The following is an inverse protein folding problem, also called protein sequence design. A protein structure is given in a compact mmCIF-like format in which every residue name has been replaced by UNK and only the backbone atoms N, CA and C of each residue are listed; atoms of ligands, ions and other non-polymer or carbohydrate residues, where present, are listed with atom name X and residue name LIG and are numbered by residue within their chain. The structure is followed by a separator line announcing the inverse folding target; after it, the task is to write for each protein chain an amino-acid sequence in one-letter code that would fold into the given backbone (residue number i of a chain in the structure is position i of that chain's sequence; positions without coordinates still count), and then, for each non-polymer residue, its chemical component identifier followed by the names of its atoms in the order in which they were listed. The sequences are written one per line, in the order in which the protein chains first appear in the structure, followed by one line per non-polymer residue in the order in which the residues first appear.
data_IF_176158262557
#
_entry.id   IF_176158262557
#
_cell.length_a   1.000
_cell.length_b   1.000
_cell.length_c   1.000
_cell.angle_alpha   90.00
_cell.angle_beta   90.00
_cell.angle_gamma   90.00
#
_symmetry.space_group_name_H-M   'P 1'
#
loop_
_entity.id
_entity.type
_entity.pdbx_description
1 polymer ?
#
# COMPACT_ATOMS: atom_id res chain seq x y z
N UNK A 1 -51.72 -11.66 1.43
CA UNK A 1 -50.70 -12.44 0.41
C UNK A 1 -49.63 -11.33 0.78
N UNK A 2 -48.58 -11.96 1.29
CA UNK A 2 -46.94 -10.82 1.51
C UNK A 2 -46.35 -11.63 -0.11
N UNK A 3 -45.97 -10.33 -0.41
CA UNK A 3 -45.14 -10.12 -1.43
C UNK A 3 -43.57 -10.42 -1.22
N UNK A 4 -43.26 -11.64 -1.61
CA UNK A 4 -41.17 -11.48 -1.18
C UNK A 4 -40.58 -10.60 -2.36
N UNK A 5 -40.09 -9.22 -1.94
CA UNK A 5 -39.33 -8.58 -2.18
C UNK A 5 -38.44 -7.90 -1.43
N UNK A 6 -37.28 -8.67 -1.29
CA UNK A 6 -36.16 -8.58 -1.03
C UNK A 6 -35.04 -9.30 -1.87
N UNK A 7 -34.91 -9.25 -2.94
CA UNK A 7 -34.18 -9.69 -3.75
C UNK A 7 -32.71 -9.06 -3.24
N UNK A 8 -32.27 -10.35 -2.31
CA UNK A 8 -30.82 -10.55 -1.92
C UNK A 8 -29.74 -9.83 -2.88
N UNK A 9 -29.72 -8.67 -3.01
CA UNK A 9 -28.64 -7.49 -3.53
C UNK A 9 -27.27 -8.45 -2.96
N UNK A 10 -27.13 -9.16 -3.39
CA UNK A 10 -25.61 -10.11 -3.45
C UNK A 10 -24.84 -9.09 -4.60
N UNK A 11 -23.33 -8.86 -3.49
CA UNK A 11 -22.87 -7.52 -4.25
C UNK A 11 -22.27 -8.28 -5.69
N UNK A 12 -22.28 -7.10 -6.04
CA UNK A 12 -21.94 -6.90 -7.94
C UNK A 12 -20.51 -7.25 -7.91
N UNK A 13 -20.24 -8.47 -9.33
CA UNK A 13 -19.39 -9.04 -9.48
C UNK A 13 -17.74 -7.79 -10.09
N UNK A 14 -16.89 -8.16 -10.36
CA UNK A 14 -15.84 -7.00 -10.21
C UNK A 14 -16.22 -6.71 -11.76
N UNK A 15 -16.12 -5.36 -11.78
CA UNK A 15 -16.10 -4.53 -13.23
C UNK A 15 -14.34 -5.05 -13.71
N UNK A 16 -14.08 -4.77 -14.68
CA UNK A 16 -12.94 -4.13 -15.53
C UNK A 16 -12.09 -3.31 -14.75
N UNK A 17 -12.76 -2.22 -14.27
CA UNK A 17 -11.76 -0.81 -13.87
C UNK A 17 -11.28 -1.37 -12.21
N UNK A 18 -12.08 -2.18 -11.10
CA UNK A 18 -11.50 -2.33 -10.67
C UNK A 18 -10.67 -3.47 -10.17
N UNK A 19 -10.54 -4.52 -11.00
CA UNK A 19 -9.79 -5.53 -11.77
C UNK A 19 -8.38 -4.82 -11.62
N UNK A 20 -8.53 -3.63 -13.04
CA UNK A 20 -7.32 -2.65 -13.19
C UNK A 20 -6.62 -1.54 -12.33
N UNK A 21 -7.35 -1.55 -11.20
CA UNK A 21 -6.90 -0.76 -10.28
C UNK A 21 -6.50 -1.98 -9.06
N UNK A 22 -6.85 -2.81 -9.02
CA UNK A 22 -6.29 -3.58 -7.99
C UNK A 22 -4.80 -4.18 -8.36
N UNK A 23 -4.68 -4.69 -9.91
CA UNK A 23 -3.59 -5.18 -10.45
C UNK A 23 -2.35 -3.63 -10.44
N UNK A 24 -2.59 -2.55 -10.73
CA UNK A 24 -2.27 -1.76 -10.50
C UNK A 24 -1.33 -1.11 -9.20
N UNK A 25 -2.28 -1.24 -8.08
CA UNK A 25 -1.69 -1.39 -6.71
C UNK A 25 -0.87 -2.67 -6.10
N UNK A 26 -0.96 -3.61 -6.64
CA UNK A 26 -0.24 -4.75 -6.72
C UNK A 26 1.18 -4.91 -7.23
N UNK A 27 1.13 -4.58 -8.28
CA UNK A 27 2.42 -4.11 -9.04
C UNK A 27 2.83 -3.22 -8.16
N UNK A 28 2.54 -1.81 -8.44
CA UNK A 28 3.05 -0.72 -7.56
C UNK A 28 3.78 -1.54 -5.87
N UNK A 29 2.81 -1.83 -5.32
CA UNK A 29 3.56 -2.76 -4.49
C UNK A 29 4.62 -4.07 -4.11
N UNK A 30 4.73 -4.31 -5.23
CA UNK A 30 6.20 -5.11 -5.81
C UNK A 30 7.34 -4.90 -6.00
N UNK A 31 7.02 -3.65 -6.94
CA UNK A 31 7.50 -2.91 -7.57
C UNK A 31 8.69 -2.16 -6.07
N UNK A 32 7.74 -1.38 -5.31
CA UNK A 32 8.33 -0.42 -4.03
C UNK A 32 8.79 -1.80 -3.01
N UNK A 33 8.71 -2.76 -2.77
CA UNK A 33 9.69 -4.03 -2.17
C UNK A 33 10.41 -4.51 -2.76
N UNK A 34 10.85 -4.42 -4.29
CA UNK A 34 11.96 -4.83 -4.47
C UNK A 34 12.79 -3.38 -4.55
N UNK A 35 12.58 -2.25 -4.74
CA UNK A 35 13.43 -1.27 -4.56
C UNK A 35 13.59 -0.81 -2.95
N UNK A 36 12.56 -1.05 -2.26
CA UNK A 36 13.31 -1.05 -0.68
C UNK A 36 14.02 -2.36 -0.50
N UNK A 37 13.98 -3.47 -1.27
CA UNK A 37 15.04 -4.39 -0.79
C UNK A 37 16.56 -4.26 -1.14
N UNK A 38 16.75 -3.39 -2.30
CA UNK A 38 17.71 -3.13 -3.22
C UNK A 38 18.54 -1.88 -2.37
N UNK A 39 17.78 -1.25 -1.69
CA UNK A 39 17.95 -0.13 -0.69
C UNK A 39 18.45 -0.43 0.33
N UNK A 40 17.78 -1.87 1.23
CA UNK A 40 18.51 -2.70 2.47
C UNK A 40 19.69 -3.27 1.89
N UNK A 41 19.86 -3.92 0.87
CA UNK A 41 21.24 -4.55 0.51
C UNK A 41 22.38 -3.25 0.08
N UNK A 42 22.31 -2.17 -0.34
CA UNK A 42 22.93 -0.83 -0.63
C UNK A 42 23.70 -0.48 0.76
N UNK A 43 22.51 -0.33 1.86
CA UNK A 43 22.60 0.46 3.19
C UNK A 43 23.71 -1.35 4.19
N UNK A 44 23.02 -1.82 4.02
CA UNK A 44 24.10 -3.30 4.82
C UNK A 44 25.71 -3.00 3.70
N UNK A 45 25.82 -3.10 2.57
CA UNK A 45 26.92 -2.73 2.48
C UNK A 45 28.05 -1.57 2.47
N UNK A 46 26.72 -0.15 2.50
CA UNK A 46 27.63 0.75 2.62
C UNK A 46 27.95 0.68 4.17
N UNK A 47 27.20 -0.08 5.07
CA UNK A 47 27.55 0.02 6.66
C UNK A 47 28.85 -0.30 6.70
N UNK A 48 30.00 -1.12 5.96
CA UNK A 48 31.03 -1.51 6.37
C UNK A 48 31.99 -0.06 6.17
N UNK A 49 31.93 0.72 5.73
CA UNK A 49 32.70 1.90 5.81
C UNK A 49 32.40 3.16 7.31
N UNK A 50 31.28 2.89 8.51
CA UNK A 50 31.16 3.43 8.79
C UNK A 50 31.73 3.53 10.16
N UNK A 51 31.92 4.11 11.22
CA UNK A 51 32.36 4.16 12.55
C UNK A 51 31.21 2.57 13.25
N UNK A 52 31.65 2.65 14.13
CA UNK A 52 30.77 1.88 14.75
C UNK A 52 29.26 2.21 15.48
N UNK A 53 29.45 3.52 16.21
CA UNK A 53 28.47 4.02 16.67
C UNK A 53 27.46 4.90 15.67
N UNK A 54 27.89 4.81 14.02
CA UNK A 54 27.23 5.26 13.29
C UNK A 54 26.51 3.94 12.16
N UNK A 55 27.21 2.89 12.19
CA UNK A 55 26.73 1.92 11.92
C UNK A 55 25.41 1.45 12.89
N UNK A 56 25.58 1.50 14.40
CA UNK A 56 23.96 0.74 14.93
C UNK A 56 22.78 2.15 14.44
N UNK A 57 23.40 3.52 14.26
CA UNK A 57 22.19 4.22 13.86
C UNK A 57 21.64 3.63 12.61
N UNK A 58 22.59 3.19 11.77
CA UNK A 58 22.10 2.95 10.16
C UNK A 58 21.30 1.33 10.14
N UNK A 59 21.54 0.49 10.96
CA UNK A 59 21.00 -0.70 10.79
C UNK A 59 19.82 -0.40 11.64
N UNK A 60 19.62 0.29 12.63
CA UNK A 60 18.02 0.55 13.18
C UNK A 60 17.29 1.53 11.68
N UNK A 61 17.68 2.31 11.35
CA UNK A 61 17.22 2.91 9.85
C UNK A 61 16.82 1.55 9.22
N UNK A 62 17.76 0.87 8.65
CA UNK A 62 17.47 -0.26 7.66
C UNK A 62 16.30 -1.13 8.39
N UNK A 63 16.52 -1.45 9.84
CA UNK A 63 15.38 -2.18 10.36
C UNK A 63 13.89 -1.71 10.33
N UNK A 64 14.31 -0.51 10.29
CA UNK A 64 12.60 0.45 10.58
C UNK A 64 11.92 0.38 9.28
N UNK A 65 12.86 0.41 7.82
CA UNK A 65 12.40 0.66 6.61
C UNK A 65 11.72 -1.09 6.78
N UNK A 66 12.70 -2.09 6.34
CA UNK A 66 12.26 -3.56 6.34
C UNK A 66 10.80 -3.44 7.30
N UNK A 67 10.76 -3.50 8.44
CA UNK A 67 9.61 -3.72 9.05
C UNK A 67 8.39 -2.94 8.61
N UNK A 68 8.32 -1.37 8.09
CA UNK A 68 7.25 -0.58 7.48
C UNK A 68 7.17 -1.64 6.63
N UNK A 69 7.83 -2.09 5.70
CA UNK A 69 7.36 -2.56 4.11
C UNK A 69 6.83 -3.78 4.56
N UNK A 70 7.21 -4.39 5.19
CA UNK A 70 6.70 -5.72 5.35
C UNK A 70 5.01 -5.45 6.07
N UNK A 71 4.81 -4.63 7.11
CA UNK A 71 3.54 -4.43 7.43
C UNK A 71 2.82 -3.74 6.79
N UNK A 72 3.47 -2.96 5.52
CA UNK A 72 2.55 -3.09 4.12
C UNK A 72 1.88 -4.05 3.51
N UNK A 73 2.86 -5.18 3.02
CA UNK A 73 2.58 -6.52 1.98
C UNK A 73 1.72 -7.12 2.93
N UNK A 74 1.78 -7.21 4.58
CA UNK A 74 0.77 -8.19 5.13
C UNK A 74 -0.46 -7.60 4.92
N UNK A 75 -0.25 -6.07 5.74
CA UNK A 75 -1.85 -5.45 5.25
C UNK A 75 -2.77 -5.47 4.05
N UNK A 76 -1.92 -5.42 3.07
CA UNK A 76 -2.51 -5.60 2.15
C UNK A 76 -3.14 -7.15 1.39
N UNK A 77 -1.83 -8.16 2.01
CA UNK A 77 -2.58 -9.42 2.11
C UNK A 77 -3.96 -9.61 2.85
N UNK A 78 -3.88 -9.13 4.03
CA UNK A 78 -5.00 -9.56 5.03
C UNK A 78 -6.18 -8.94 4.36
N UNK A 79 -6.33 -7.91 3.66
CA UNK A 79 -7.21 -7.36 3.03
C UNK A 79 -7.65 -8.18 2.05
N UNK A 80 -7.06 -8.42 1.00
CA UNK A 80 -7.36 -9.29 -0.01
C UNK A 80 -7.88 -10.51 0.60
N UNK A 81 -7.33 -11.43 1.18
CA UNK A 81 -8.03 -12.58 1.61
C UNK A 81 -8.98 -12.29 2.78
N UNK A 82 -9.71 -10.79 2.90
CA UNK A 82 -10.72 -10.97 3.42
C UNK A 82 -11.97 -10.50 2.33
N UNK A 83 -11.35 -9.93 0.92
CA UNK A 83 -12.02 -9.78 0.12
C UNK A 83 -12.52 -10.98 -0.68
N UNK A 84 -11.29 -12.36 -0.61
CA UNK A 84 -11.37 -13.81 -1.51
C UNK A 84 -12.32 -14.26 -0.40
N UNK A 85 -12.23 -14.39 0.47
CA UNK A 85 -13.10 -15.22 1.44
C UNK A 85 -14.61 -14.53 1.27
N UNK A 86 -15.13 -13.34 1.49
CA UNK A 86 -16.65 -13.28 1.10
C UNK A 86 -16.77 -13.04 -0.32
N UNK A 87 -15.96 -13.22 -1.55
CA UNK A 87 -16.68 -13.04 -2.68
C UNK A 87 -16.16 -15.15 -2.92
N UNK A 88 -15.91 -15.54 -1.90
CA UNK A 88 -16.39 -17.38 -2.19
C UNK A 88 -17.68 -17.28 -1.13
N UNK A 89 -17.55 -16.69 -0.66
CA UNK A 89 -19.15 -16.86 0.16
C UNK A 89 -20.40 -16.52 -0.62
N UNK A 90 -20.14 -15.58 -1.50
CA UNK A 90 -21.55 -15.25 -2.79
C UNK A 90 -21.42 -16.06 -3.83
N UNK A 91 -20.02 -16.40 -3.91
CA UNK A 91 -20.43 -18.00 -5.17
C UNK A 91 -21.39 -19.13 -4.17
N UNK A 92 -20.66 -19.00 -3.06
CA UNK A 92 -21.93 -20.22 -2.68
C UNK A 92 -23.36 -20.05 -2.63
N UNK A 93 -23.77 -18.78 -2.38
CA UNK A 93 -25.01 -18.55 -2.69
C UNK A 93 -25.27 -17.94 -4.23
N UNK A 94 -24.30 -17.86 -5.18
CA UNK A 94 -24.74 -17.49 -6.40
C UNK A 94 -23.68 -17.92 -7.51
N UNK A 95 -23.56 -19.23 -7.92
CA UNK A 95 -22.43 -20.00 -8.63
C UNK A 95 -22.26 -19.63 -10.02
N UNK A 96 -22.55 -17.75 -10.21
CA UNK A 96 -22.40 -17.71 -11.86
C UNK A 96 -20.91 -17.97 -12.40
N UNK A 97 -20.61 -17.75 -13.34
CA UNK A 97 -19.43 -17.57 -13.51
C UNK A 97 -19.05 -16.05 -14.40
N UNK A 98 -19.47 -15.64 -13.57
CA UNK A 98 -18.77 -13.84 -13.01
C UNK A 98 -18.21 -13.64 -11.85
N UNK A 99 -18.73 -14.96 -10.84
CA UNK A 99 -17.72 -14.68 -9.38
C UNK A 99 -17.33 -15.65 -9.54
N UNK A 100 -17.09 -17.25 -10.38
CA UNK A 100 -16.05 -17.90 -10.46
C UNK A 100 -14.56 -17.43 -10.93
N UNK A 101 -14.93 -16.37 -11.78
CA UNK A 101 -13.85 -15.17 -12.37
C UNK A 101 -13.38 -14.26 -11.62
N UNK A 102 -14.15 -14.07 -10.20
CA UNK A 102 -13.36 -12.94 -9.03
C UNK A 102 -12.55 -13.50 -8.22
N UNK A 103 -13.40 -14.98 -7.99
CA UNK A 103 -12.21 -16.02 -7.07
C UNK A 103 -10.65 -16.18 -7.80
N UNK A 104 -10.91 -16.44 -8.88
CA UNK A 104 -10.08 -17.18 -9.47
C UNK A 104 -9.04 -15.60 -9.73
N UNK A 105 -9.56 -14.88 -10.32
CA UNK A 105 -8.92 -13.06 -10.40
C UNK A 105 -8.07 -12.60 -8.51
N UNK A 106 -8.51 -12.84 -7.91
CA UNK A 106 -8.39 -12.91 -6.36
C UNK A 106 -7.35 -13.31 -5.84
N UNK A 107 -7.16 -14.76 -6.23
CA UNK A 107 -5.89 -16.15 -6.49
C UNK A 107 -5.02 -15.88 -6.53
N UNK A 108 -5.13 -15.41 -8.39
CA UNK A 108 -4.07 -15.27 -8.78
C UNK A 108 -3.83 -14.10 -8.74
N UNK A 109 -3.84 -12.57 -7.84
CA UNK A 109 -3.46 -11.58 -7.52
C UNK A 109 -2.52 -11.83 -6.33
N UNK A 110 -3.24 -12.92 -5.34
CA UNK A 110 -2.40 -13.12 -4.37
C UNK A 110 -1.29 -14.51 -4.50
N UNK A 111 -1.25 -15.29 -5.57
CA UNK A 111 -0.09 -15.81 -6.04
C UNK A 111 1.14 -15.02 -6.25
N UNK A 112 0.56 -13.64 -6.98
CA UNK A 112 1.39 -12.69 -7.34
C UNK A 112 1.72 -11.73 -6.55
N UNK A 113 1.51 -11.53 -5.68
CA UNK A 113 1.95 -11.34 -4.36
C UNK A 113 3.22 -12.19 -4.25
N UNK A 114 2.86 -12.98 -3.87
CA UNK A 114 3.83 -14.00 -3.15
C UNK A 114 5.02 -14.51 -4.08
N UNK A 115 4.74 -14.64 -4.55
CA UNK A 115 5.72 -14.69 -6.45
C UNK A 115 6.72 -13.25 -6.08
N UNK A 116 6.17 -12.34 -6.34
CA UNK A 116 7.11 -10.66 -6.71
C UNK A 116 7.54 -11.06 -5.28
N UNK A 117 6.94 -10.83 -4.16
CA UNK A 117 7.83 -11.00 -3.30
C UNK A 117 9.09 -12.03 -2.29
N UNK A 118 8.90 -13.04 -3.10
CA UNK A 118 9.82 -13.82 -3.11
C UNK A 118 10.77 -13.74 -4.24
N UNK A 119 10.89 -13.60 -5.36
CA UNK A 119 11.55 -12.94 -6.55
C UNK A 119 12.82 -11.65 -6.07
N UNK A 120 12.03 -11.08 -5.63
CA UNK A 120 12.66 -10.15 -5.18
C UNK A 120 13.61 -10.49 -3.76
N UNK A 121 13.76 -11.51 -3.30
CA UNK A 121 14.94 -12.05 -1.86
C UNK A 121 15.70 -12.69 -3.21
N UNK A 122 15.62 -13.03 -4.22
CA UNK A 122 16.69 -14.04 -5.16
C UNK A 122 17.47 -13.14 -6.04
N UNK A 123 17.92 -11.85 -5.46
CA UNK A 123 18.44 -10.90 -6.23
C UNK A 123 20.29 -11.27 -5.88
N UNK A 124 20.57 -12.58 -6.02
CA UNK A 124 21.80 -12.99 -6.09
C UNK A 124 22.27 -12.87 -7.09
N UNK A 125 23.10 -11.69 -7.59
CA UNK A 125 24.09 -11.34 -8.36
C UNK A 125 24.09 -12.25 -9.64
N UNK A 126 23.37 -12.27 -10.58
CA UNK A 126 24.36 -12.56 -11.79
C UNK A 126 24.41 -11.23 -12.44
N UNK A 127 25.50 -10.99 -13.02
CA UNK A 127 26.29 -10.20 -13.90
C UNK A 127 25.33 -10.00 -15.12
N UNK A 128 25.50 -8.83 -16.00
CA UNK A 128 24.51 -8.24 -17.55
C UNK A 128 25.67 -9.32 -18.21
N UNK A 129 24.97 -10.21 -18.41
CA UNK A 129 25.38 -11.05 -19.58
C UNK A 129 23.95 -11.62 -20.25
N UNK A 130 24.10 -10.39 -21.61
CA UNK A 130 23.13 -10.78 -23.06
C UNK A 130 22.45 -12.08 -22.54
N UNK A 131 20.85 -12.33 -22.38
CA UNK A 131 20.03 -13.54 -22.39
C UNK A 131 18.65 -12.65 -22.43
N UNK A 132 18.52 -12.51 -24.14
CA UNK A 132 17.17 -12.39 -24.98
C UNK A 132 16.72 -13.71 -24.61
N UNK A 133 15.78 -13.34 -23.56
CA UNK A 133 14.72 -14.67 -23.44
C UNK A 133 13.37 -13.82 -22.86
N UNK A 134 12.69 -13.96 -23.45
CA UNK A 134 11.38 -13.62 -23.24
C UNK A 134 10.72 -14.25 -22.42
N UNK A 135 10.36 -13.39 -21.14
CA UNK A 135 9.49 -13.59 -20.25
C UNK A 135 8.15 -13.01 -20.06
N UNK A 136 7.57 -13.89 -20.87
CA UNK A 136 5.66 -14.03 -21.38
C UNK A 136 5.28 -13.57 -20.40
N UNK A 137 5.32 -12.64 -19.68
CA UNK A 137 4.26 -11.84 -19.18
C UNK A 137 3.73 -10.97 -19.90
N UNK A 138 3.02 -11.31 -20.78
CA UNK A 138 2.32 -10.46 -21.94
C UNK A 138 1.08 -9.90 -21.05
N UNK A 139 1.56 -8.94 -19.46
CA UNK A 139 0.20 -8.14 -19.59
C UNK A 139 -0.21 -6.88 -20.56
N UNK A 140 -1.49 -7.81 -21.46
CA UNK A 140 -1.91 -6.63 -22.32
C UNK A 140 -1.54 -5.25 -21.68
N UNK A 141 -1.20 -3.95 -22.70
CA UNK A 141 -0.46 -2.94 -22.48
C UNK A 141 -1.31 -2.03 -23.61
N UNK A 142 -2.51 -2.19 -23.14
CA UNK A 142 -3.18 -1.44 -24.31
C UNK A 142 -2.98 -0.36 -23.77
N UNK A 143 -1.85 0.58 -25.18
CA UNK A 143 -1.33 1.75 -24.94
C UNK A 143 -2.21 2.43 -25.51
N UNK A 144 -3.68 3.55 -24.68
CA UNK A 144 -3.69 4.91 -25.27
C UNK A 144 -2.47 5.96 -24.78
N UNK A 145 -2.01 6.16 -25.56
CA UNK A 145 -1.15 7.25 -26.09
C UNK A 145 -1.48 8.58 -25.51
N UNK A 146 -0.85 9.29 -24.18
CA UNK A 146 -0.81 10.43 -24.13
C UNK A 146 -0.14 11.07 -23.58
N UNK A 147 0.87 11.44 -25.19
CA UNK A 147 1.71 12.17 -24.84
C UNK A 147 2.15 13.97 -24.07
N UNK A 148 3.23 14.54 -23.90
CA UNK A 148 2.91 15.69 -23.70
C UNK A 148 2.23 16.46 -22.49
N UNK A 149 3.36 16.98 -20.92
CA UNK A 149 3.79 18.01 -21.13
C UNK A 149 4.96 18.03 -20.38
N UNK A 150 6.39 18.15 -20.65
CA UNK A 150 7.46 18.90 -20.33
C UNK A 150 6.95 20.10 -18.95
N UNK A 151 7.21 20.24 -18.04
CA UNK A 151 8.02 21.22 -17.27
C UNK A 151 8.70 20.90 -16.13
N UNK A 152 10.08 20.78 -16.64
CA UNK A 152 10.98 21.29 -15.49
C UNK A 152 11.06 22.42 -14.91
N UNK A 153 11.33 22.02 -13.86
CA UNK A 153 12.08 23.75 -13.12
C UNK A 153 12.39 23.48 -11.47
N UNK A 154 13.27 23.22 -11.46
CA UNK A 154 14.31 23.27 -10.40
C UNK A 154 13.68 23.46 -8.90
N UNK A 155 14.70 22.80 -8.35
CA UNK A 155 14.90 23.19 -7.07
C UNK A 155 14.56 24.19 -5.92
N UNK A 156 14.18 24.11 -5.06
CA UNK A 156 14.22 25.07 -3.75
C UNK A 156 14.17 24.31 -2.26
N UNK A 157 14.93 24.05 -1.93
CA UNK A 157 15.17 23.37 -0.30
C UNK A 157 15.13 25.36 0.49
N UNK A 158 14.34 24.93 0.70
CA UNK A 158 14.58 26.31 2.11
C UNK A 158 13.88 25.90 3.18
N UNK A 159 14.60 25.09 4.47
CA UNK A 159 13.86 24.76 5.65
C UNK A 159 13.45 26.65 6.21
N UNK A 160 12.54 26.48 7.12
CA UNK A 160 12.05 26.82 7.97
C UNK A 160 10.97 26.41 8.67
N UNK A 161 11.51 25.88 10.01
CA UNK A 161 10.70 25.53 11.12
C UNK A 161 10.13 26.79 11.24
N UNK A 162 8.83 26.29 12.33
CA UNK A 162 8.33 26.98 13.76
C UNK A 162 7.19 26.37 13.59
N UNK A 163 7.25 25.43 14.52
CA UNK A 163 6.99 25.94 16.06
C UNK A 163 5.11 25.85 16.43
N UNK A 164 5.16 24.99 17.50
CA UNK A 164 3.94 25.11 18.10
C UNK A 164 2.34 25.79 17.96
N UNK A 165 1.39 25.10 17.76
CA UNK A 165 -0.19 25.92 18.62
C UNK A 165 -1.15 24.78 18.59
N UNK A 166 -1.02 24.08 19.87
CA UNK A 166 -2.11 23.20 20.25
C UNK A 166 -3.73 23.83 19.61
N UNK A 167 -4.87 23.59 19.17
CA UNK A 167 -5.93 24.00 18.97
C UNK A 167 -6.72 24.22 20.66
N UNK A 168 -6.41 25.30 21.16
CA UNK A 168 -7.49 25.62 22.55
C UNK A 168 -8.92 25.71 22.39
N UNK A 169 -9.68 24.67 23.19
CA UNK A 169 -10.97 24.83 23.21
C UNK A 169 -11.72 25.85 23.73
N UNK A 170 -12.39 27.03 23.40
CA UNK A 170 -12.83 28.11 23.56
C UNK A 170 -14.33 27.37 24.45
N UNK A 171 -14.26 27.46 26.27
CA UNK A 171 -14.96 27.62 26.70
C UNK A 171 -15.98 29.08 26.75
N UNK A 172 -17.25 28.98 26.62
CA UNK A 172 -17.80 30.81 26.90
C UNK A 172 -17.54 30.44 28.06
N UNK A 173 -17.29 31.81 28.83
CA UNK A 173 -17.53 32.21 30.54
C UNK A 173 -18.56 32.99 30.50
N UNK A 174 -19.65 32.41 31.13
CA UNK A 174 -21.08 32.68 31.33
C UNK A 174 -20.46 33.39 32.99
N UNK A 175 -20.56 35.09 33.32
CA UNK A 175 -20.00 35.53 34.26
C UNK A 175 -21.32 35.71 35.38
N UNK A 176 -21.44 35.14 36.46
CA UNK A 176 -22.01 35.45 37.33
C UNK A 176 -21.47 35.79 38.84
N UNK A 177 -21.53 37.23 38.67
CA UNK A 177 -20.90 37.91 40.35
C UNK A 177 -22.26 37.59 41.12
N UNK A 178 -21.45 37.24 42.29
CA UNK A 178 -22.47 37.08 43.76
C UNK A 178 -21.25 37.18 44.95
N UNK A 179 -20.33 38.52 45.35
CA UNK A 179 -19.68 38.96 46.89
C UNK A 179 -21.15 38.66 47.34
N UNK A 180 -20.98 37.86 48.49
CA UNK A 180 -21.93 38.05 49.92
C UNK A 180 -20.92 38.24 50.96
N UNK A 181 -21.04 39.65 51.70
CA UNK A 181 -20.52 40.45 52.71
C UNK A 181 -20.15 39.64 53.87
N UNK A 182 -19.13 39.58 54.68
CA UNK A 182 -18.00 39.47 55.57
C UNK A 182 -18.62 40.62 56.85
N UNK A 183 -19.35 39.94 57.60
CA UNK A 183 -19.68 41.01 58.69
C UNK A 183 -18.42 40.95 59.50
N UNK A 184 -18.14 41.86 60.71
CA UNK A 184 -17.46 41.49 61.62
C UNK A 184 -17.77 40.90 62.62
#
# INVERSE_FOLDING_TARGET
MMAPSGSDQLSKPFTKDERKILRRELRHLVKKNATTRKKLEKGVEDMKSFYPDEQQLQQESLADISRRMRKKVEKFRFRQKGVLANREQLYRSDPSSARARDIDFMKDMLANLDEGIASAKSSKRKSPEESNEKSGLEWDSDSTSDSDNMVDDADNHSAVERDLGTPTKKVPRTVASRTVSISS
#
